data_IF_078108187951
#
_entry.id   IF_078108187951
#
_cell.length_a   1.000
_cell.length_b   1.000
_cell.length_c   1.000
_cell.angle_alpha   90.00
_cell.angle_beta   90.00
_cell.angle_gamma   90.00
#
_symmetry.space_group_name_H-M   'P 1'
#
loop_
_entity.id
_entity.type
_entity.pdbx_description
1 polymer ?
#
# COMPACT_ATOMS: atom_id res chain seq x y z
N UNK A 1 -4.11 -56.22 -31.83
CA UNK A 1 -4.55 -55.09 -31.71
C UNK A 1 -5.16 -54.02 -30.31
N UNK A 2 -4.65 -53.62 -29.38
CA UNK A 2 -5.08 -52.66 -28.30
C UNK A 2 -4.01 -52.17 -27.56
N UNK A 3 -3.85 -50.76 -28.58
CA UNK A 3 -2.92 -49.64 -27.95
C UNK A 3 -3.13 -47.84 -28.61
N UNK A 4 -4.14 -47.79 -28.88
CA UNK A 4 -4.49 -46.96 -29.20
C UNK A 4 -5.25 -45.72 -28.26
N UNK A 5 -5.84 -46.33 -27.30
CA UNK A 5 -6.52 -45.89 -25.83
C UNK A 5 -5.86 -45.22 -25.04
N UNK A 6 -4.51 -45.62 -24.81
CA UNK A 6 -3.62 -45.68 -24.05
C UNK A 6 -2.98 -44.15 -24.00
N UNK A 7 -2.68 -44.13 -25.26
CA UNK A 7 -1.89 -42.34 -25.25
C UNK A 7 -3.47 -41.58 -25.42
N UNK A 8 -4.27 -41.88 -25.93
CA UNK A 8 -5.86 -40.66 -25.73
C UNK A 8 -5.97 -40.44 -24.07
N UNK A 9 -5.89 -41.03 -23.48
CA UNK A 9 -6.12 -41.25 -22.05
C UNK A 9 -5.13 -40.43 -20.82
N UNK A 10 -3.66 -40.49 -21.52
CA UNK A 10 -2.77 -40.03 -21.07
C UNK A 10 -2.65 -38.20 -21.84
N UNK A 11 -2.99 -38.08 -23.05
CA UNK A 11 -2.97 -36.74 -23.66
C UNK A 11 -4.54 -35.73 -22.70
N UNK A 12 -5.24 -36.40 -22.29
CA UNK A 12 -6.61 -35.89 -21.75
C UNK A 12 -6.45 -35.59 -20.25
N UNK A 13 -5.34 -36.70 -19.51
CA UNK A 13 -5.03 -36.23 -17.99
C UNK A 13 -4.08 -35.30 -18.21
N UNK A 14 -3.48 -34.47 -19.23
CA UNK A 14 -2.31 -33.30 -19.10
C UNK A 14 -3.03 -32.39 -19.57
N UNK A 15 -4.38 -32.77 -20.34
CA UNK A 15 -5.22 -31.40 -20.46
C UNK A 15 -5.52 -30.68 -19.30
N UNK A 16 -5.86 -31.14 -18.24
CA UNK A 16 -6.25 -30.76 -17.14
C UNK A 16 -5.30 -29.86 -15.92
N UNK A 17 -4.34 -29.72 -15.85
CA UNK A 17 -3.71 -28.64 -15.41
C UNK A 17 -3.47 -27.91 -15.86
N UNK A 18 -4.54 -27.26 -15.53
CA UNK A 18 -4.79 -25.50 -15.67
C UNK A 18 -3.80 -24.61 -14.79
N UNK A 19 -3.22 -23.78 -15.62
CA UNK A 19 -2.01 -23.37 -14.74
C UNK A 19 -2.77 -21.94 -14.30
N UNK A 20 -3.66 -21.91 -12.59
CA UNK A 20 -4.05 -21.49 -11.76
C UNK A 20 -2.70 -19.95 -11.82
N UNK A 21 -3.11 -19.45 -12.31
CA UNK A 21 -2.40 -18.11 -13.05
C UNK A 21 -2.15 -17.34 -11.17
N UNK A 22 -0.87 -17.90 -10.58
CA UNK A 22 -1.26 -17.25 -9.39
C UNK A 22 -1.22 -15.70 -8.78
N UNK A 23 -1.83 -15.41 -8.22
CA UNK A 23 -2.10 -13.97 -7.64
C UNK A 23 -0.91 -12.81 -8.27
N UNK A 24 -0.68 -11.80 -8.93
CA UNK A 24 0.04 -11.08 -8.96
C UNK A 24 -0.21 -9.53 -8.19
N UNK A 25 0.85 -8.67 -7.86
CA UNK A 25 0.39 -7.48 -7.15
C UNK A 25 1.59 -6.57 -7.33
N UNK A 26 1.28 -5.05 -7.32
CA UNK A 26 2.18 -4.32 -7.20
C UNK A 26 1.62 -3.41 -6.23
N UNK A 27 2.77 -2.09 -5.76
CA UNK A 27 2.39 -0.90 -5.55
C UNK A 27 2.73 -0.26 -6.15
N UNK A 28 1.97 1.05 -6.94
CA UNK A 28 2.54 1.51 -7.96
C UNK A 28 2.92 3.48 -7.61
N UNK A 29 2.22 3.98 -6.52
CA UNK A 29 2.42 4.90 -6.21
C UNK A 29 1.97 4.92 -4.86
N UNK A 30 3.11 5.86 -3.94
CA UNK A 30 2.49 6.26 -2.35
C UNK A 30 2.87 7.50 -2.08
N UNK A 31 1.89 8.62 -1.94
CA UNK A 31 1.80 9.84 -1.71
C UNK A 31 1.68 10.47 -0.29
N UNK A 32 2.60 11.12 0.41
CA UNK A 32 2.14 11.96 1.80
C UNK A 32 1.83 13.47 1.95
N UNK A 33 0.87 13.41 2.31
CA UNK A 33 0.17 14.63 2.77
C UNK A 33 0.12 14.86 4.58
N UNK A 34 0.57 15.74 4.50
CA UNK A 34 0.70 16.62 6.18
C UNK A 34 -0.98 16.62 6.29
N UNK A 35 -1.66 16.64 7.27
CA UNK A 35 -3.03 16.83 8.01
C UNK A 35 -3.14 18.21 9.26
N UNK A 36 -4.05 19.13 8.47
CA UNK A 36 -4.25 20.36 9.59
C UNK A 36 -4.92 20.00 10.74
N UNK A 37 -5.37 20.91 11.61
CA UNK A 37 -5.67 20.56 13.51
C UNK A 37 -7.17 20.00 13.27
N UNK A 38 -7.58 20.09 11.60
CA UNK A 38 -9.07 19.34 11.25
C UNK A 38 -9.03 18.36 10.80
N UNK A 39 -7.92 17.81 10.52
CA UNK A 39 -8.00 16.50 10.03
C UNK A 39 -7.67 16.58 8.43
N UNK A 40 -7.52 18.13 7.65
CA UNK A 40 -7.92 17.71 6.02
C UNK A 40 -6.41 18.34 5.35
N UNK A 41 -6.10 17.52 4.48
CA UNK A 41 -5.10 17.69 3.22
C UNK A 41 -5.03 18.87 2.59
N UNK A 42 -6.46 19.41 2.54
CA UNK A 42 -6.25 20.10 1.05
C UNK A 42 -7.60 20.86 1.66
N UNK A 43 -7.72 22.27 1.24
CA UNK A 43 -8.94 23.01 1.64
C UNK A 43 -9.47 23.62 0.16
N UNK A 44 -9.03 23.10 -1.10
CA UNK A 44 -9.63 23.20 -2.54
C UNK A 44 -9.79 21.85 -3.05
N UNK A 45 -10.24 21.42 -3.93
CA UNK A 45 -10.35 20.41 -5.03
C UNK A 45 -9.51 20.80 -5.84
N UNK A 46 -8.63 22.10 -6.23
CA UNK A 46 -7.69 22.58 -6.63
C UNK A 46 -6.54 22.21 -6.38
N UNK A 47 -5.73 21.39 -7.55
CA UNK A 47 -4.24 21.10 -7.24
C UNK A 47 -3.30 21.54 -6.99
N UNK A 48 -3.18 22.56 -7.55
CA UNK A 48 -2.46 23.63 -7.26
C UNK A 48 -2.01 24.47 -5.39
N UNK A 49 -3.65 24.79 -5.39
CA UNK A 49 -3.90 24.66 -4.02
C UNK A 49 -3.70 24.09 -3.06
N UNK A 50 -4.16 22.65 -3.67
CA UNK A 50 -3.42 21.87 -2.57
C UNK A 50 -2.18 21.43 -2.28
N UNK A 51 -1.44 22.11 -3.05
CA UNK A 51 -0.15 21.52 -3.20
C UNK A 51 0.75 22.95 -2.32
N UNK A 52 -0.04 24.18 -2.81
CA UNK A 52 0.46 25.28 -2.10
C UNK A 52 -0.14 24.99 -0.51
N UNK A 53 -0.99 24.18 -0.12
CA UNK A 53 -1.33 24.34 1.40
C UNK A 53 -0.74 23.17 2.10
N UNK A 54 -0.13 21.98 1.57
CA UNK A 54 0.67 21.38 1.95
C UNK A 54 2.12 21.87 2.11
N UNK A 55 2.83 22.63 0.87
CA UNK A 55 3.84 23.39 1.37
C UNK A 55 4.02 24.62 2.63
N UNK A 56 2.90 25.09 2.54
CA UNK A 56 2.50 25.69 3.97
C UNK A 56 2.58 25.18 5.43
N UNK A 57 1.73 23.62 5.28
CA UNK A 57 2.03 22.24 6.66
C UNK A 57 3.38 22.30 6.44
N UNK A 58 4.12 22.01 5.57
CA UNK A 58 5.27 21.43 5.51
C UNK A 58 6.51 22.40 6.31
N UNK A 59 6.15 24.31 6.10
CA UNK A 59 6.53 25.06 6.89
C UNK A 59 6.74 25.02 8.07
N UNK A 60 5.30 25.03 8.96
CA UNK A 60 5.19 25.31 10.65
C UNK A 60 4.52 23.95 11.07
N UNK A 61 5.19 22.74 11.47
CA UNK A 61 5.33 21.53 12.19
C UNK A 61 4.42 21.87 13.44
N UNK A 62 3.81 23.03 13.75
CA UNK A 62 2.85 23.05 15.21
C UNK A 62 1.50 23.28 14.58
N UNK A 63 1.07 23.60 12.89
CA UNK A 63 0.01 23.46 12.42
C UNK A 63 -0.18 21.92 12.00
N UNK A 64 0.41 21.13 11.88
CA UNK A 64 0.01 19.80 11.71
C UNK A 64 -0.60 18.60 13.09
N UNK A 65 -1.49 18.10 12.36
CA UNK A 65 -2.02 17.29 13.37
C UNK A 65 -2.11 15.99 13.12
N UNK A 66 -1.34 15.42 12.29
CA UNK A 66 -0.98 14.27 11.62
C UNK A 66 -0.46 13.97 9.81
N UNK A 67 -0.38 12.63 9.51
CA UNK A 67 0.35 12.25 8.38
C UNK A 67 -0.85 11.59 7.60
N UNK A 68 -1.19 11.51 6.41
CA UNK A 68 -2.26 10.94 5.38
C UNK A 68 -1.19 10.10 4.68
N UNK A 69 -1.47 9.16 4.06
CA UNK A 69 -0.64 8.13 3.04
C UNK A 69 -1.45 7.87 1.96
N UNK A 70 -1.79 8.15 0.78
CA UNK A 70 -2.99 7.48 0.03
C UNK A 70 -1.71 6.60 -1.08
N UNK A 71 -2.26 5.07 -0.68
CA UNK A 71 -1.07 4.46 -1.53
C UNK A 71 -2.25 3.44 -2.56
N UNK A 72 -1.07 3.77 -4.06
CA UNK A 72 -2.12 3.31 -5.23
C UNK A 72 -1.95 1.94 -5.31
N UNK A 73 -2.16 0.83 -5.64
CA UNK A 73 -2.14 -0.61 -5.68
C UNK A 73 -2.71 -1.43 -6.55
N UNK A 74 -2.31 -2.42 -7.07
CA UNK A 74 -2.99 -3.40 -7.86
C UNK A 74 -2.52 -4.62 -7.52
N UNK A 75 -3.88 -5.75 -7.43
CA UNK A 75 -3.53 -7.07 -8.05
C UNK A 75 -4.75 -7.53 -9.09
N UNK A 76 -3.92 -8.91 -9.54
CA UNK A 76 -4.28 -9.39 -10.44
C UNK A 76 -4.25 -10.95 -10.30
N UNK A 77 -5.08 -12.04 -10.77
CA UNK A 77 -4.90 -12.83 -10.62
C UNK A 77 -5.84 -13.68 -9.75
N UNK A 78 -6.12 -15.35 -9.78
CA UNK A 78 -6.59 -15.48 -8.64
C UNK A 78 -6.33 -15.08 -6.98
N UNK A 79 -6.86 -14.54 -6.32
CA UNK A 79 -6.53 -14.54 -5.41
C UNK A 79 -6.88 -15.48 -4.16
N UNK A 80 -5.92 -16.06 -3.56
CA UNK A 80 -6.79 -17.30 -2.87
C UNK A 80 -6.55 -17.00 -0.82
N UNK A 81 -6.24 -15.79 -0.86
CA UNK A 81 -6.05 -15.90 0.61
C UNK A 81 -6.77 -14.33 0.82
N UNK A 82 -6.69 -13.23 2.11
CA UNK A 82 -7.00 -12.46 1.96
C UNK A 82 -5.73 -11.68 1.45
N UNK A 83 -5.64 -10.38 1.31
CA UNK A 83 -4.82 -9.30 0.77
C UNK A 83 -4.64 -8.21 2.19
N UNK A 84 -3.18 -8.17 2.29
CA UNK A 84 -3.21 -6.90 3.39
C UNK A 84 -2.41 -6.06 2.85
N UNK A 85 -3.05 -4.62 2.86
CA UNK A 85 -1.57 -3.53 2.59
C UNK A 85 -1.50 -2.61 4.04
N UNK A 86 0.20 -3.14 4.28
CA UNK A 86 0.27 -2.73 5.06
C UNK A 86 1.61 -1.39 4.42
N UNK A 87 1.76 -0.53 5.86
CA UNK A 87 2.85 0.90 5.46
C UNK A 87 3.72 0.87 6.88
N UNK A 88 4.89 0.87 6.93
CA UNK A 88 6.20 1.08 7.94
C UNK A 88 6.30 2.29 7.69
N UNK A 89 6.34 2.94 8.89
CA UNK A 89 6.57 4.43 8.46
C UNK A 89 8.27 4.49 9.79
N UNK A 90 9.07 5.06 9.89
CA UNK A 90 10.47 5.25 10.24
C UNK A 90 10.69 6.72 10.24
N UNK A 91 10.82 7.03 11.33
CA UNK A 91 10.92 8.23 11.90
C UNK A 91 12.15 9.13 13.40
N UNK A 92 12.16 10.29 13.25
CA UNK A 92 13.20 10.48 14.87
C UNK A 92 11.81 11.19 15.70
N UNK A 93 11.66 10.57 16.82
CA UNK A 93 11.15 10.95 18.07
C UNK A 93 12.03 12.30 18.49
N UNK A 94 11.18 12.98 19.77
CA UNK A 94 11.52 13.71 21.05
C UNK A 94 13.22 13.34 21.35
N UNK A 95 13.66 14.29 21.02
CA UNK A 95 15.35 13.73 21.11
C UNK A 95 16.00 12.95 20.55
N UNK A 96 15.58 12.95 18.85
CA UNK A 96 16.43 12.17 17.85
C UNK A 96 16.58 10.81 18.19
N UNK A 97 15.82 10.29 18.41
CA UNK A 97 15.41 8.55 19.13
C UNK A 97 14.69 7.88 18.01
N UNK A 98 15.37 6.72 17.64
CA UNK A 98 15.18 6.35 16.16
C UNK A 98 13.47 6.16 16.39
N UNK A 99 12.22 6.38 15.51
CA UNK A 99 10.99 5.88 15.80
C UNK A 99 10.44 4.52 14.86
N UNK A 100 9.72 4.13 14.74
CA UNK A 100 8.60 3.20 13.91
C UNK A 100 7.45 3.07 14.29
N UNK A 101 6.88 2.76 13.33
CA UNK A 101 5.14 2.59 13.55
C UNK A 101 4.32 1.70 11.83
N UNK A 102 3.77 0.95 12.21
CA UNK A 102 3.22 -0.01 11.21
C UNK A 102 1.57 0.06 11.09
N UNK A 103 1.13 0.37 10.32
CA UNK A 103 -0.58 0.34 9.78
C UNK A 103 -0.73 -0.34 8.62
N UNK A 104 -1.88 -1.38 9.06
CA UNK A 104 -2.06 -2.36 8.13
C UNK A 104 -3.73 -1.94 7.90
N UNK A 105 -4.21 -2.00 7.21
CA UNK A 105 -5.44 -2.75 6.24
C UNK A 105 -5.61 -3.88 5.67
N UNK A 106 -6.38 -4.71 5.78
CA UNK A 106 -6.93 -5.83 5.16
C UNK A 106 -7.70 -5.18 4.01
N UNK A 107 -7.18 -5.33 2.33
CA UNK A 107 -7.78 -5.07 1.36
C UNK A 107 -8.44 -5.93 0.12
N UNK A 108 -9.64 -5.46 -0.58
CA UNK A 108 -9.86 -6.27 -1.23
C UNK A 108 -9.99 -6.30 -2.80
N UNK A 109 -9.30 -7.10 -3.79
CA UNK A 109 -9.29 -6.45 -5.42
C UNK A 109 -10.30 -6.36 -5.86
N UNK A 110 -10.85 -5.17 -6.31
CA UNK A 110 -12.03 -4.89 -7.15
C UNK A 110 -11.97 -4.96 -8.33
N UNK A 111 -12.73 -4.60 -9.53
CA UNK A 111 -12.62 -4.81 -11.05
C UNK A 111 -11.73 -3.63 -11.43
N UNK A 112 -11.48 -2.26 -10.85
CA UNK A 112 -10.44 -1.20 -11.24
C UNK A 112 -9.46 -1.66 -12.07
N UNK A 113 -9.36 -1.79 -13.35
CA UNK A 113 -8.31 -2.08 -14.61
C UNK A 113 -7.24 -0.83 -14.18
N UNK A 114 -7.84 0.66 -13.40
CA UNK A 114 -6.57 1.51 -13.18
C UNK A 114 -5.87 1.26 -11.89
N UNK A 115 -6.42 0.26 -10.80
CA UNK A 115 -5.96 0.25 -9.64
C UNK A 115 -7.21 0.56 -8.29
N UNK A 116 -6.58 0.45 -7.56
CA UNK A 116 -6.86 1.17 -6.23
C UNK A 116 -6.37 2.07 -5.21
N UNK A 117 -6.83 2.27 -4.29
CA UNK A 117 -6.30 3.68 -3.41
C UNK A 117 -6.80 3.29 -2.04
N UNK A 118 -5.95 3.21 -1.44
CA UNK A 118 -5.98 3.02 -0.12
C UNK A 118 -5.55 4.03 1.28
N UNK A 119 -6.00 4.76 1.76
CA UNK A 119 -5.62 5.81 2.37
C UNK A 119 -5.28 5.31 3.97
N UNK A 120 -3.86 5.30 4.95
CA UNK A 120 -3.19 5.61 5.81
C UNK A 120 -3.21 6.81 6.62
N UNK A 121 -4.19 6.81 7.97
CA UNK A 121 -3.81 7.98 9.06
C UNK A 121 -3.24 7.50 9.76
N UNK A 122 -2.05 8.31 9.71
CA UNK A 122 -1.14 8.45 11.07
C UNK A 122 -1.80 9.72 11.89
N UNK A 123 -2.50 9.53 13.35
CA UNK A 123 -2.52 10.89 13.97
C UNK A 123 -2.87 11.21 15.38
N UNK A 124 -2.98 12.34 16.05
CA UNK A 124 -2.99 12.00 17.60
C UNK A 124 -1.64 11.58 18.37
N UNK A 125 -1.97 10.64 19.24
CA UNK A 125 -0.44 9.96 19.95
C UNK A 125 0.57 9.42 19.43
N UNK A 126 -0.08 8.67 18.44
CA UNK A 126 0.83 7.92 17.62
C UNK A 126 1.74 8.60 16.70
N UNK A 127 0.63 9.67 16.02
CA UNK A 127 2.15 10.89 15.44
C UNK A 127 2.91 11.77 16.36
N UNK A 128 2.67 11.63 17.71
CA UNK A 128 3.36 12.90 17.95
C UNK A 128 4.90 11.71 18.65
N UNK A 129 4.48 10.24 19.10
CA UNK A 129 5.19 9.24 19.37
C UNK A 129 6.29 9.23 17.93
N UNK A 130 6.04 9.44 16.89
CA UNK A 130 6.81 8.94 15.69
C UNK A 130 7.50 10.21 15.57
N UNK A 131 6.98 10.97 15.29
CA UNK A 131 7.96 12.33 15.33
C UNK A 131 7.95 12.53 14.01
N UNK A 132 9.19 13.37 13.59
CA UNK A 132 9.13 13.39 11.89
C UNK A 132 9.69 12.60 11.43
N UNK A 133 8.08 11.97 10.74
CA UNK A 133 8.34 10.75 9.42
C UNK A 133 9.91 10.91 8.56
N UNK A 134 10.73 9.89 8.61
CA UNK A 134 12.13 10.84 7.41
C UNK A 134 12.01 9.04 6.48
N UNK A 135 11.04 8.20 6.89
CA UNK A 135 11.25 7.07 5.83
C UNK A 135 9.50 6.83 5.44
N UNK A 136 9.64 5.42 4.60
CA UNK A 136 8.65 4.41 4.28
C UNK A 136 8.58 3.74 3.57
N UNK A 137 8.33 2.67 4.03
CA UNK A 137 8.11 1.19 2.94
C UNK A 137 6.46 0.76 3.05
N UNK A 138 5.81 0.86 1.68
CA UNK A 138 4.32 0.08 1.57
C UNK A 138 4.31 -1.26 0.73
N UNK A 139 3.89 -2.47 1.45
CA UNK A 139 3.64 -3.21 1.24
C UNK A 139 2.26 -4.31 0.86
N UNK A 140 2.28 -4.97 -0.17
CA UNK A 140 0.86 -5.61 -0.39
C UNK A 140 1.62 -7.41 -0.11
N UNK A 141 0.58 -7.68 0.35
CA UNK A 141 0.60 -9.30 0.69
C UNK A 141 -0.47 -10.42 0.42
N UNK A 142 -0.49 -11.41 0.22
CA UNK A 142 -1.43 -12.59 -0.63
C UNK A 142 -1.01 -13.72 1.05
N UNK A 143 -1.95 -13.18 2.24
CA UNK A 143 -1.18 -14.23 2.97
C UNK A 143 -0.01 -14.00 3.60
N UNK A 144 1.00 -14.62 3.70
CA UNK A 144 1.97 -14.37 3.79
C UNK A 144 3.40 -14.05 2.81
N UNK A 145 3.02 -14.34 1.54
CA UNK A 145 3.33 -13.79 0.39
C UNK A 145 3.25 -12.49 0.33
N UNK A 146 4.69 -12.08 -0.19
CA UNK A 146 4.12 -10.76 -0.46
C UNK A 146 4.26 -10.31 -2.05
N UNK A 147 3.16 -9.48 -2.65
CA UNK A 147 3.01 -9.36 -4.10
C UNK A 147 3.61 -8.14 -4.58
N UNK A 148 4.18 -7.45 -3.79
CA UNK A 148 4.65 -5.80 -4.59
C UNK A 148 4.96 -4.97 -3.17
N UNK A 149 6.07 -4.05 -3.53
CA UNK A 149 6.38 -3.22 -2.44
C UNK A 149 6.86 -1.43 -3.31
N UNK A 150 6.72 -0.75 -2.66
CA UNK A 150 7.27 0.55 -2.85
C UNK A 150 7.51 1.17 -1.55
N UNK A 151 9.24 1.67 -1.82
CA UNK A 151 9.38 2.22 -0.26
C UNK A 151 10.15 4.01 -0.98
N UNK A 152 10.37 4.48 0.14
CA UNK A 152 11.20 5.74 0.10
C UNK A 152 12.31 5.85 -0.66
N UNK A 153 13.26 6.92 -0.42
CA UNK A 153 15.35 6.64 -1.05
C UNK A 153 15.44 6.54 0.91
N UNK A 154 14.95 6.91 1.44
CA UNK A 154 15.58 6.68 3.16
C UNK A 154 15.41 5.56 3.93
N UNK A 155 14.66 4.73 3.08
CA UNK A 155 14.42 3.04 3.91
C UNK A 155 15.57 2.31 4.01
#
# INVERSE_FOLDING_TARGET
MRRPYACLTLLLLLALTCPCAAASGRVIKVLRFYLDPQGRHTRSPSLFERDVYQAYLQQDPKRRSGLMYDVHWTAKGQVSAPLRLRIELRGSAQGNLPSQVVLEQTVQPGHAWLGHWTQFVLSGEQYKQVGEVTAWRATLWEGERLLGEQQSFLW
#
